data_IF_219431013202
#
_entry.id   IF_219431013202
#
_cell.length_a   1.000
_cell.length_b   1.000
_cell.length_c   1.000
_cell.angle_alpha   90.00
_cell.angle_beta   90.00
_cell.angle_gamma   90.00
#
_symmetry.space_group_name_H-M   'P 1'
#
loop_
_entity.id
_entity.type
_entity.pdbx_description
1 polymer ?
#
# COMPACT_ATOMS: atom_id res chain seq x y z
N UNK A 1 18.56 12.70 -5.35
CA UNK A 1 17.42 11.43 -5.14
C UNK A 1 17.06 11.22 -3.58
N UNK A 2 16.48 11.32 -2.34
CA UNK A 2 16.31 11.24 -1.32
C UNK A 2 16.05 9.64 -1.28
N UNK A 3 16.81 9.20 0.16
CA UNK A 3 16.44 7.65 0.26
C UNK A 3 15.32 7.24 0.33
N UNK A 4 13.97 8.51 0.72
CA UNK A 4 13.01 7.99 0.81
C UNK A 4 12.04 8.47 -0.48
N UNK A 5 12.30 8.75 -1.63
CA UNK A 5 11.90 8.70 -2.56
C UNK A 5 12.30 7.78 -3.28
N UNK A 6 13.32 6.96 -3.42
CA UNK A 6 14.04 5.74 -3.90
C UNK A 6 13.38 4.12 -3.19
N UNK A 7 13.07 4.41 -1.97
CA UNK A 7 11.88 3.59 -1.29
C UNK A 7 10.73 3.65 -1.80
N UNK A 8 9.88 4.93 -2.07
CA UNK A 8 8.75 4.87 -2.54
C UNK A 8 8.32 4.64 -3.90
N UNK A 9 9.79 4.89 -5.16
CA UNK A 9 9.80 4.43 -6.30
C UNK A 9 9.74 2.99 -6.33
N UNK A 10 10.70 1.97 -5.52
CA UNK A 10 11.03 0.53 -5.11
C UNK A 10 9.71 -0.61 -5.36
N UNK A 11 8.82 0.63 -3.93
CA UNK A 11 7.41 0.37 -3.62
C UNK A 11 6.49 0.50 -4.62
N UNK A 12 6.31 1.42 -5.27
CA UNK A 12 5.35 1.48 -6.63
C UNK A 12 5.71 0.44 -8.02
N UNK A 13 7.03 -0.29 -7.91
CA UNK A 13 7.63 -0.67 -9.03
C UNK A 13 6.54 -2.56 -7.93
N UNK A 14 7.52 -2.63 -7.16
CA UNK A 14 6.97 -3.92 -5.90
C UNK A 14 5.35 -4.40 -6.56
N UNK A 15 4.50 -3.07 -5.76
CA UNK A 15 3.06 -2.62 -6.23
C UNK A 15 2.51 -3.25 -7.41
N UNK A 16 3.19 -2.80 -8.42
CA UNK A 16 2.87 -3.17 -10.30
C UNK A 16 3.06 -4.38 -10.18
N UNK A 17 3.95 -5.27 -9.81
CA UNK A 17 4.68 -6.40 -10.34
C UNK A 17 3.96 -7.37 -9.89
N UNK A 18 3.19 -7.43 -8.46
CA UNK A 18 2.59 -7.86 -7.50
C UNK A 18 0.94 -8.05 -8.26
N UNK A 19 0.55 -6.98 -8.73
CA UNK A 19 -0.62 -6.44 -9.60
C UNK A 19 -1.00 -7.47 -10.97
N UNK A 20 0.39 -7.56 -11.50
CA UNK A 20 0.53 -8.07 -13.21
C UNK A 20 0.16 -9.73 -12.70
N UNK A 21 0.30 -10.23 -11.86
CA UNK A 21 -0.22 -11.56 -11.60
C UNK A 21 -1.44 -11.39 -11.15
N UNK A 22 -2.47 -10.81 -10.96
CA UNK A 22 -3.65 -10.69 -10.89
C UNK A 22 -4.24 -9.95 -12.06
N UNK A 23 -5.56 -10.81 -12.75
CA UNK A 23 -6.03 -10.17 -13.86
C UNK A 23 -6.28 -8.98 -14.26
N UNK A 24 -5.42 -8.09 -14.95
CA UNK A 24 -5.43 -6.81 -15.44
C UNK A 24 -5.17 -5.70 -14.29
N UNK A 25 -4.30 -4.66 -14.77
CA UNK A 25 -4.07 -3.54 -14.35
C UNK A 25 -4.90 -2.75 -13.77
N UNK A 26 -6.21 -2.93 -13.82
CA UNK A 26 -7.81 -2.08 -13.11
C UNK A 26 -7.13 -1.65 -11.45
N UNK A 27 -6.23 -2.86 -10.95
CA UNK A 27 -6.30 -2.33 -9.67
C UNK A 27 -5.41 -1.42 -9.25
N UNK A 28 -4.45 -1.22 -10.14
CA UNK A 28 -2.92 -0.26 -10.31
C UNK A 28 -3.80 1.09 -10.31
N UNK A 29 -4.82 1.36 -11.11
CA UNK A 29 -5.50 2.75 -10.81
C UNK A 29 -6.14 3.03 -9.90
N UNK A 30 -6.70 2.00 -8.78
CA UNK A 30 -7.21 2.27 -8.03
C UNK A 30 -6.57 2.76 -6.83
N UNK A 31 -4.81 1.97 -6.74
CA UNK A 31 -4.00 1.90 -5.63
C UNK A 31 -3.38 4.19 -6.32
N UNK A 32 -3.20 4.16 -8.00
CA UNK A 32 -2.64 5.11 -7.76
C UNK A 32 -3.64 6.88 -7.59
N UNK A 33 -4.94 6.79 -7.40
CA UNK A 33 -5.52 7.25 -7.68
C UNK A 33 -5.86 7.69 -5.84
N UNK A 34 -5.61 6.91 -5.01
CA UNK A 34 -5.58 6.47 -3.20
C UNK A 34 -4.38 7.57 -3.32
N UNK A 35 -3.40 6.95 -3.68
CA UNK A 35 -2.09 7.65 -3.29
C UNK A 35 -1.79 9.02 -3.66
N UNK A 36 -2.07 9.48 -4.91
CA UNK A 36 -2.19 10.33 -4.98
C UNK A 36 -3.15 11.58 -4.49
N UNK A 37 -4.37 10.81 -4.01
CA UNK A 37 -5.01 11.83 -2.91
C UNK A 37 -4.56 11.65 -1.37
N UNK A 38 -3.73 10.40 -1.31
CA UNK A 38 -3.49 10.69 0.36
C UNK A 38 -2.26 11.45 0.10
N UNK A 39 -1.41 11.58 -0.76
CA UNK A 39 -0.45 12.42 -0.49
C UNK A 39 -0.74 14.22 -1.03
N UNK A 40 -1.86 14.22 -1.72
CA UNK A 40 -2.33 15.76 -1.71
C UNK A 40 -2.80 16.02 -0.16
N UNK A 41 -3.66 15.43 0.71
CA UNK A 41 -4.14 15.39 1.91
C UNK A 41 -3.35 15.51 2.90
N UNK A 42 -1.88 14.74 2.45
CA UNK A 42 -0.63 14.58 3.50
C UNK A 42 -0.37 16.20 3.71
N UNK A 43 -0.62 17.14 3.03
CA UNK A 43 0.48 18.33 2.28
C UNK A 43 -0.46 19.54 3.01
N UNK A 44 -2.02 19.31 3.51
CA UNK A 44 -2.58 20.06 4.46
C UNK A 44 -2.82 19.80 5.99
N UNK A 45 -1.91 18.39 6.25
CA UNK A 45 -2.10 17.59 7.49
C UNK A 45 -0.80 17.77 8.11
N UNK A 46 -0.46 17.99 9.03
CA UNK A 46 0.82 17.28 9.96
C UNK A 46 0.85 15.89 10.41
N UNK A 47 1.26 15.16 8.95
CA UNK A 47 1.53 13.85 8.89
C UNK A 47 2.78 13.81 8.31
N UNK A 48 3.21 12.83 8.39
CA UNK A 48 4.42 11.97 7.79
C UNK A 48 4.34 11.70 6.08
N UNK A 49 4.33 12.51 5.30
CA UNK A 49 4.82 12.57 4.09
C UNK A 49 4.68 10.76 3.23
N UNK A 50 6.25 10.64 3.86
CA UNK A 50 6.67 9.06 3.30
C UNK A 50 5.71 8.24 3.82
N UNK A 51 5.20 7.77 5.10
CA UNK A 51 4.77 7.02 5.75
C UNK A 51 2.95 6.92 5.16
N UNK A 52 2.43 7.96 4.54
CA UNK A 52 1.29 7.93 4.07
C UNK A 52 1.26 7.41 2.62
N UNK A 53 2.93 7.96 2.03
CA UNK A 53 2.47 7.37 0.20
C UNK A 53 2.83 5.91 0.80
N UNK A 54 3.90 5.31 1.58
CA UNK A 54 3.85 3.62 1.54
C UNK A 54 2.61 3.16 1.88
N UNK A 55 1.96 3.44 3.28
CA UNK A 55 0.77 2.94 3.47
C UNK A 55 -0.13 3.40 2.32
N UNK A 56 -0.58 3.92 1.60
CA UNK A 56 -1.83 4.21 0.30
C UNK A 56 -1.06 3.24 -0.54
N UNK A 57 0.36 2.98 -1.04
CA UNK A 57 0.50 2.01 -2.08
C UNK A 57 0.80 0.83 -1.50
N UNK A 58 0.53 0.27 -0.52
CA UNK A 58 1.00 -0.99 0.17
C UNK A 58 -0.88 -1.23 0.63
N UNK A 59 -1.94 -0.62 0.93
CA UNK A 59 -3.18 -0.55 1.41
C UNK A 59 -3.95 -2.15 0.45
N UNK A 60 -3.91 -2.50 -0.59
CA UNK A 60 -4.42 -3.49 -1.39
C UNK A 60 -3.73 -4.05 -1.33
N UNK A 61 -2.29 -4.59 -1.21
CA UNK A 61 -1.66 -5.73 -0.84
C UNK A 61 -1.31 -6.38 0.35
N UNK A 62 -1.72 -5.55 1.21
CA UNK A 62 -1.55 -6.19 2.40
C UNK A 62 -3.32 -6.77 2.81
N UNK A 63 -4.15 -6.32 1.77
CA UNK A 63 -5.91 -7.33 1.63
C UNK A 63 -6.03 -8.28 0.58
N UNK A 64 -4.58 -8.12 -0.35
CA UNK A 64 -4.93 -9.17 -1.37
C UNK A 64 -4.33 -10.20 -0.46
N UNK A 65 -4.92 -11.54 -0.09
CA UNK A 65 -5.05 -12.69 -0.14
C UNK A 65 -3.94 -13.95 0.21
N UNK A 66 -3.10 -12.72 1.32
CA UNK A 66 -1.80 -13.32 2.64
C UNK A 66 -2.13 -12.74 3.62
N UNK A 67 -3.20 -13.72 4.40
CA UNK A 67 -2.94 -14.84 5.34
C UNK A 67 -4.03 -15.93 4.37
N UNK A 68 -3.79 -16.68 3.59
CA UNK A 68 -3.93 -18.22 3.24
C UNK A 68 -5.48 -18.81 4.06
N UNK A 69 -6.09 -18.32 4.22
CA UNK A 69 -7.24 -18.42 4.85
C UNK A 69 -7.00 -18.90 6.45
N UNK A 70 -6.09 -18.26 7.55
CA UNK A 70 -5.79 -18.62 8.20
C UNK A 70 -5.66 -17.10 9.35
N UNK A 71 -7.31 -17.02 9.71
CA UNK A 71 -7.56 -16.02 11.07
C UNK A 71 -7.37 -16.65 12.22
N UNK A 72 -6.37 -17.24 12.43
CA UNK A 72 -6.28 -17.73 14.16
C UNK A 72 -5.16 -17.06 14.49
N UNK A 73 -4.49 -16.59 14.00
CA UNK A 73 -3.57 -15.32 14.38
C UNK A 73 -3.86 -14.04 15.53
N UNK A 74 -5.13 -14.03 15.30
CA UNK A 74 -5.65 -12.83 16.18
C UNK A 74 -6.16 -13.31 17.36
N UNK A 75 -7.08 -14.78 17.69
CA UNK A 75 -7.75 -14.98 18.53
C UNK A 75 -7.39 -15.69 19.42
N UNK A 76 -5.98 -15.70 20.35
CA UNK A 76 -5.74 -16.59 20.93
C UNK A 76 -5.60 -15.61 22.89
N UNK A 77 -5.96 -14.33 22.67
CA UNK A 77 -5.29 -13.32 23.90
C UNK A 77 -6.34 -12.39 23.68
N UNK A 78 -7.68 -12.76 24.68
CA UNK A 78 -8.42 -12.08 25.34
C UNK A 78 -9.51 -12.77 25.77
N UNK A 79 -9.70 -13.91 26.78
CA UNK A 79 -10.92 -13.94 27.37
C UNK A 79 -11.73 -15.51 26.46
#
# INVERSE_FOLDING_TARGET
MTNQENIINKTIVFVKEKLEGAEGGHDWFHIERVYKNALLISKTEKVNGFVVALGALLHDIADSKFHNGDETVGAKSSS
#
